data_IF_645643085584
#
_entry.id   IF_645643085584
#
_cell.length_a   1.000
_cell.length_b   1.000
_cell.length_c   1.000
_cell.angle_alpha   90.00
_cell.angle_beta   90.00
_cell.angle_gamma   90.00
#
_symmetry.space_group_name_H-M   'P 1'
#
loop_
_entity.id
_entity.type
_entity.pdbx_description
1 polymer ?
#
# COMPACT_ATOMS: atom_id res chain seq x y z
N UNK A 1 -0.72 -15.22 4.48
CA UNK A 1 -0.13 -13.69 4.15
C UNK A 1 -0.05 -13.01 5.91
N UNK A 2 0.81 -11.97 6.15
CA UNK A 2 0.86 -11.33 7.44
C UNK A 2 1.18 -9.65 7.23
N UNK A 3 1.11 -8.94 8.05
CA UNK A 3 1.31 -7.37 7.44
C UNK A 3 2.86 -7.25 7.95
N UNK A 4 3.48 -6.41 7.38
CA UNK A 4 4.59 -5.82 7.37
C UNK A 4 5.11 -4.61 8.62
N UNK A 5 6.30 -4.64 8.46
CA UNK A 5 7.40 -5.45 8.35
C UNK A 5 7.85 -7.06 8.74
N UNK A 6 7.94 -7.96 7.82
CA UNK A 6 8.26 -8.96 8.33
C UNK A 6 9.32 -9.56 8.14
N UNK A 7 9.81 -9.92 8.91
CA UNK A 7 11.15 -10.34 9.07
C UNK A 7 10.98 -11.98 8.53
N UNK A 8 11.12 -12.33 7.35
CA UNK A 8 10.59 -13.67 6.70
C UNK A 8 12.27 -14.46 6.97
N UNK A 9 13.20 -14.14 7.82
CA UNK A 9 14.18 -15.19 7.75
C UNK A 9 14.20 -15.57 9.20
N UNK A 10 13.26 -14.50 10.05
CA UNK A 10 12.90 -14.66 11.72
C UNK A 10 11.94 -15.20 12.30
N UNK A 11 10.44 -15.24 10.83
CA UNK A 11 9.61 -15.43 10.68
C UNK A 11 8.66 -14.85 12.05
N UNK A 12 9.01 -13.25 12.18
CA UNK A 12 7.80 -12.21 13.29
C UNK A 12 7.92 -10.53 12.57
N UNK A 13 6.64 -10.55 12.68
CA UNK A 13 6.74 -8.98 12.49
C UNK A 13 7.76 -8.10 12.94
N UNK A 14 8.63 -7.21 12.22
CA UNK A 14 9.29 -5.97 13.25
C UNK A 14 8.18 -4.61 14.08
N UNK A 15 7.34 -4.21 12.93
CA UNK A 15 6.82 -3.60 13.55
C UNK A 15 5.16 -3.87 12.92
N UNK A 16 3.87 -2.81 13.98
CA UNK A 16 2.77 -3.24 13.39
C UNK A 16 1.91 -2.95 14.21
N UNK A 17 0.88 -1.65 13.93
CA UNK A 17 0.40 -0.61 14.59
C UNK A 17 -0.82 -0.79 15.21
N UNK A 18 -1.77 -1.57 14.77
CA UNK A 18 -3.01 -2.06 15.57
C UNK A 18 -2.94 -3.52 16.06
N UNK A 19 -1.49 -4.36 15.65
CA UNK A 19 -1.81 -6.00 16.69
C UNK A 19 -0.63 -5.62 17.14
N UNK A 20 0.01 -4.74 18.13
CA UNK A 20 1.38 -4.84 18.85
C UNK A 20 1.81 -5.95 19.03
N UNK A 21 0.96 -6.84 19.59
CA UNK A 21 0.98 -8.14 20.45
C UNK A 21 1.39 -9.03 19.19
N UNK A 22 1.22 -9.37 18.11
CA UNK A 22 1.95 -9.77 17.43
C UNK A 22 3.35 -10.06 17.09
N UNK A 23 3.97 -8.53 17.28
CA UNK A 23 5.58 -8.73 17.38
C UNK A 23 6.02 -10.19 17.74
N UNK A 24 5.69 -10.34 18.67
CA UNK A 24 6.35 -11.52 19.75
C UNK A 24 5.92 -12.99 19.04
N UNK A 25 5.45 -12.97 17.96
CA UNK A 25 4.87 -14.46 17.63
C UNK A 25 5.75 -15.03 16.47
N UNK A 26 6.16 -16.02 16.24
CA UNK A 26 7.08 -16.39 15.28
C UNK A 26 5.85 -17.52 14.60
N UNK A 27 5.40 -16.83 13.64
CA UNK A 27 4.51 -17.24 12.91
C UNK A 27 4.95 -18.66 12.41
N UNK A 28 6.16 -18.76 11.56
CA UNK A 28 6.56 -19.85 11.33
C UNK A 28 6.60 -21.03 12.56
N UNK A 29 7.29 -20.41 13.42
CA UNK A 29 7.62 -22.06 14.57
C UNK A 29 5.87 -22.06 14.25
N UNK A 30 4.81 -21.14 15.11
CA UNK A 30 3.29 -21.51 15.64
C UNK A 30 3.25 -22.06 14.64
N UNK A 31 2.90 -22.10 13.16
CA UNK A 31 1.80 -22.54 12.30
C UNK A 31 3.38 -24.17 11.91
N UNK A 32 4.42 -24.27 11.87
CA UNK A 32 5.16 -25.59 11.63
C UNK A 32 4.73 -26.96 12.58
N UNK A 33 4.48 -26.11 14.09
CA UNK A 33 4.29 -27.24 15.25
C UNK A 33 2.98 -27.40 15.42
N UNK A 34 1.67 -26.72 14.61
CA UNK A 34 0.52 -26.87 14.60
C UNK A 34 0.20 -28.03 13.67
N UNK A 35 0.77 -27.81 12.43
CA UNK A 35 0.39 -28.44 11.30
C UNK A 35 1.40 -29.46 10.63
N UNK A 36 1.03 -30.75 10.01
CA UNK A 36 2.06 -31.86 9.42
C UNK A 36 2.47 -31.29 8.01
N UNK A 37 1.98 -30.10 7.54
CA UNK A 37 2.26 -30.16 6.09
C UNK A 37 3.13 -28.66 5.63
N UNK A 38 3.76 -27.94 4.79
CA UNK A 38 4.78 -27.32 4.10
C UNK A 38 4.17 -26.00 4.80
N UNK A 39 4.69 -24.94 5.45
CA UNK A 39 4.25 -24.05 5.71
C UNK A 39 5.40 -22.51 5.03
N UNK A 40 4.24 -21.73 4.54
CA UNK A 40 4.79 -20.58 4.04
C UNK A 40 3.96 -19.26 4.32
N UNK A 41 4.79 -18.38 5.05
CA UNK A 41 4.49 -16.92 5.48
C UNK A 41 5.22 -16.02 4.69
N UNK A 42 4.36 -15.35 4.08
CA UNK A 42 4.47 -13.90 3.54
C UNK A 42 4.21 -12.66 3.80
N UNK A 43 4.66 -11.56 3.41
CA UNK A 43 3.78 -10.53 3.38
C UNK A 43 2.99 -10.22 3.08
N UNK A 44 1.69 -9.67 3.09
CA UNK A 44 0.61 -9.19 2.35
C UNK A 44 0.60 -8.83 0.99
N UNK A 45 1.50 -7.53 1.08
CA UNK A 45 2.05 -6.94 -0.28
C UNK A 45 2.85 -8.15 -1.42
N UNK A 46 3.53 -8.13 -0.96
CA UNK A 46 4.37 -9.32 -1.72
C UNK A 46 3.25 -10.52 -2.39
N UNK A 47 2.60 -11.00 -1.40
CA UNK A 47 1.57 -12.37 -1.49
C UNK A 47 0.86 -11.51 -2.78
N UNK A 48 0.32 -10.06 -2.80
CA UNK A 48 -0.40 -9.72 -3.60
C UNK A 48 0.41 -9.69 -4.87
N UNK A 49 1.55 -9.30 -5.02
CA UNK A 49 2.24 -9.28 -6.02
C UNK A 49 2.45 -10.63 -6.51
N UNK A 50 2.86 -11.74 -5.71
CA UNK A 50 2.60 -13.19 -6.07
C UNK A 50 1.18 -13.64 -6.51
N UNK A 51 -0.28 -13.08 -6.43
CA UNK A 51 -0.93 -13.86 -7.00
C UNK A 51 -1.16 -13.02 -8.28
N UNK A 52 -1.10 -11.74 -8.65
CA UNK A 52 -0.78 -11.63 -10.49
C UNK A 52 -0.33 -11.92 -11.04
N UNK A 53 0.96 -12.50 -10.23
CA UNK A 53 2.34 -13.25 -11.23
C UNK A 53 1.86 -14.39 -11.45
N UNK A 54 1.49 -15.22 -10.65
CA UNK A 54 1.08 -16.67 -10.84
C UNK A 54 -0.44 -16.63 -11.33
N UNK A 55 -1.44 -15.93 -11.02
CA UNK A 55 -2.87 -16.12 -12.00
C UNK A 55 -3.17 -15.37 -12.58
N UNK A 56 -3.16 -13.80 -12.75
CA UNK A 56 -3.38 -13.32 -13.73
C UNK A 56 -2.82 -13.48 -15.27
N UNK A 57 -3.81 -13.97 -16.17
CA UNK A 57 -3.22 -14.35 -17.32
C UNK A 57 -2.39 -13.33 -18.00
N UNK A 58 -2.72 -11.60 -17.86
CA UNK A 58 -1.76 -10.86 -18.45
C UNK A 58 -0.38 -11.04 -18.62
N UNK A 59 -0.27 -11.52 -17.08
CA UNK A 59 1.42 -11.85 -16.95
C UNK A 59 1.91 -13.07 -16.93
N UNK A 60 3.50 -12.82 -17.55
CA UNK A 60 4.34 -14.03 -18.27
C UNK A 60 5.50 -13.77 -17.69
N UNK A 61 6.27 -15.13 -17.29
CA UNK A 61 7.77 -15.27 -17.01
C UNK A 61 8.38 -13.88 -17.42
N UNK A 62 9.25 -13.65 -16.50
CA UNK A 62 10.02 -12.12 -16.44
C UNK A 62 9.65 -10.89 -16.40
N UNK A 63 8.27 -10.65 -15.97
CA UNK A 63 7.84 -9.95 -16.02
C UNK A 63 8.34 -8.47 -14.45
N UNK A 64 8.22 -7.49 -14.64
CA UNK A 64 8.96 -6.09 -14.25
C UNK A 64 7.42 -5.60 -13.43
N UNK A 65 7.13 -6.26 -12.09
CA UNK A 65 5.72 -5.77 -11.32
C UNK A 65 5.83 -5.54 -10.06
N UNK A 66 5.12 -4.23 -10.00
CA UNK A 66 5.04 -3.55 -8.47
C UNK A 66 3.53 -3.76 -8.04
N UNK A 67 3.10 -4.40 -7.07
CA UNK A 67 2.14 -4.93 -6.51
C UNK A 67 1.85 -3.69 -5.18
N UNK A 68 1.74 -2.34 -5.23
CA UNK A 68 1.30 -1.07 -4.51
C UNK A 68 -0.01 -1.47 -3.68
N UNK A 69 0.48 -2.07 -2.49
CA UNK A 69 -0.92 -2.25 -1.44
C UNK A 69 -0.82 -1.15 -0.65
N UNK A 70 -2.19 -0.62 -0.73
CA UNK A 70 -3.05 0.47 0.13
C UNK A 70 -4.07 0.47 0.74
N UNK A 71 -4.10 0.14 1.97
CA UNK A 71 -5.19 -0.48 3.13
C UNK A 71 -5.42 -0.08 4.19
N UNK A 72 -5.32 -0.59 4.91
CA UNK A 72 -5.07 -0.47 6.74
C UNK A 72 -3.51 -0.08 7.09
N UNK A 73 -2.50 -0.58 5.86
CA UNK A 73 -0.99 0.02 5.89
C UNK A 73 -0.72 0.52 4.60
N UNK A 74 1.15 0.71 4.05
CA UNK A 74 1.05 0.97 2.70
C UNK A 74 2.45 -0.32 2.73
N UNK A 75 2.28 -1.07 1.44
CA UNK A 75 2.77 -2.22 1.41
C UNK A 75 3.75 -2.39 -0.25
N UNK A 76 4.95 -2.66 -0.06
CA UNK A 76 4.94 -2.90 -1.87
C UNK A 76 5.45 -4.33 -2.10
N UNK A 77 5.02 -4.99 -2.95
CA UNK A 77 5.15 -6.43 -3.65
C UNK A 77 6.29 -6.06 -4.79
N UNK A 78 7.42 -6.60 -4.88
CA UNK A 78 7.77 -6.18 -6.45
C UNK A 78 8.96 -7.86 -6.85
N UNK A 79 8.31 -7.92 -8.02
CA UNK A 79 8.67 -8.59 -8.94
C UNK A 79 9.53 -8.00 -9.92
N UNK A 80 11.09 -8.74 -9.92
CA UNK A 80 12.30 -7.90 -10.90
C UNK A 80 12.59 -9.15 -11.66
N UNK A 81 12.43 -9.35 -12.88
CA UNK A 81 12.62 -10.54 -13.73
C UNK A 81 12.42 -11.81 -13.15
N UNK A 82 10.93 -11.81 -12.99
CA UNK A 82 10.64 -12.91 -12.26
C UNK A 82 10.55 -13.42 -11.17
N UNK A 83 11.48 -12.60 -10.27
CA UNK A 83 11.76 -12.94 -9.28
C UNK A 83 11.31 -11.58 -8.10
N UNK A 84 11.02 -12.86 -6.80
CA UNK A 84 10.56 -11.67 -5.31
C UNK A 84 12.02 -10.89 -5.35
N UNK A 85 11.57 -9.45 -5.10
CA UNK A 85 12.78 -8.41 -4.40
C UNK A 85 12.40 -8.87 -2.79
N UNK A 86 13.27 -9.36 -2.04
CA UNK A 86 13.32 -9.75 -0.81
C UNK A 86 14.07 -8.52 0.42
N UNK A 87 15.43 -8.65 -0.20
CA UNK A 87 16.29 -8.11 0.88
C UNK A 87 17.15 -8.62 1.50
N UNK A 88 18.10 -8.45 2.08
CA UNK A 88 18.97 -9.34 3.15
C UNK A 88 18.38 -10.18 4.42
N UNK A 89 16.76 -9.41 4.82
CA UNK A 89 16.16 -10.03 6.09
C UNK A 89 14.84 -10.94 5.48
N UNK A 90 14.23 -10.71 4.19
CA UNK A 90 13.00 -10.71 3.77
C UNK A 90 12.09 -9.74 4.10
N UNK A 91 12.81 -8.38 4.51
CA UNK A 91 11.88 -7.30 4.58
C UNK A 91 12.35 -5.72 3.38
N UNK A 92 12.74 -5.83 2.43
CA UNK A 92 12.93 -5.23 1.32
C UNK A 92 11.51 -4.80 1.38
N UNK A 93 11.36 -3.44 0.27
CA UNK A 93 10.01 -2.65 -0.36
C UNK A 93 9.42 -2.68 0.88
N UNK A 94 9.50 -1.98 1.80
CA UNK A 94 8.78 -1.06 3.09
C UNK A 94 8.24 0.29 2.81
N UNK A 95 7.99 -0.09 1.10
CA UNK A 95 7.24 1.59 0.96
C UNK A 95 6.81 2.76 1.85
N UNK A 96 5.36 2.24 2.58
CA UNK A 96 5.13 2.81 3.28
C UNK A 96 5.57 3.50 4.17
N UNK A 97 7.06 3.22 4.88
CA UNK A 97 8.16 3.83 5.55
C UNK A 97 8.66 4.88 5.34
N UNK A 98 8.55 5.42 4.21
CA UNK A 98 9.82 6.41 3.76
C UNK A 98 9.45 7.58 3.97
N UNK A 99 9.91 8.32 4.13
CA UNK A 99 10.09 9.88 4.33
C UNK A 99 9.61 10.67 3.53
N UNK A 100 8.49 10.57 3.05
CA UNK A 100 7.62 11.86 2.12
C UNK A 100 7.64 13.26 2.37
N UNK A 101 7.77 13.63 3.73
CA UNK A 101 8.31 14.85 4.40
C UNK A 101 9.07 14.46 5.91
N UNK A 102 10.28 15.46 5.53
CA UNK A 102 10.82 15.35 6.85
C UNK A 102 10.23 15.94 8.25
N UNK A 103 9.39 16.69 8.27
CA UNK A 103 9.19 17.47 9.33
C UNK A 103 7.74 17.26 9.42
N UNK A 104 7.14 16.02 8.85
CA UNK A 104 5.80 15.31 8.42
C UNK A 104 5.20 14.59 9.88
N UNK A 105 4.39 14.23 9.69
CA UNK A 105 3.91 13.25 11.10
C UNK A 105 4.87 12.03 11.55
N UNK A 106 5.03 12.05 13.16
CA UNK A 106 5.54 10.83 13.49
C UNK A 106 4.63 9.78 13.14
N UNK A 107 5.74 8.34 13.18
CA UNK A 107 4.89 7.29 12.55
C UNK A 107 5.38 6.06 13.91
N UNK A 108 4.64 5.01 14.25
CA UNK A 108 4.61 4.06 14.80
C UNK A 108 5.77 3.00 14.64
N UNK A 109 6.74 2.89 13.46
CA UNK A 109 7.70 2.79 13.28
C UNK A 109 8.78 3.49 14.30
N UNK A 110 8.79 4.55 14.35
CA UNK A 110 9.92 5.72 15.12
C UNK A 110 10.36 6.11 13.81
N UNK A 111 9.98 6.49 12.49
CA UNK A 111 10.40 7.72 11.60
C UNK A 111 9.64 8.82 11.76
N UNK A 112 9.43 9.63 11.02
CA UNK A 112 8.96 10.86 10.57
C UNK A 112 9.12 11.16 9.08
N UNK A 113 7.42 11.57 8.95
CA UNK A 113 6.99 11.77 8.02
C UNK A 113 6.30 10.33 6.97
N UNK A 114 6.70 9.21 7.67
CA UNK A 114 6.05 8.34 6.66
C UNK A 114 5.24 8.57 5.67
N UNK A 115 4.94 7.73 4.20
CA UNK A 115 3.93 7.74 3.41
C UNK A 115 2.88 7.43 3.46
N UNK A 116 2.63 6.41 4.46
CA UNK A 116 1.49 5.93 4.95
C UNK A 116 0.64 6.40 5.90
N UNK A 117 1.28 7.43 6.69
CA UNK A 117 0.63 8.43 7.61
C UNK A 117 -0.72 9.50 6.60
N UNK A 118 -0.40 9.58 5.32
CA UNK A 118 -0.85 10.41 4.48
C UNK A 118 -1.97 9.62 3.49
N UNK A 119 -2.13 8.45 3.44
CA UNK A 119 -2.70 7.89 2.35
C UNK A 119 -3.21 6.18 2.94
N UNK A 120 -2.63 5.89 3.79
CA UNK A 120 -3.48 5.11 4.31
C UNK A 120 -4.66 5.19 4.80
N UNK A 121 -5.66 4.13 5.02
CA UNK A 121 -6.90 4.00 5.36
C UNK A 121 -6.90 4.68 6.97
N UNK A 122 -6.42 4.42 7.87
CA UNK A 122 -5.55 5.32 9.07
C UNK A 122 -5.65 6.56 8.98
N UNK A 123 -5.13 6.61 8.26
CA UNK A 123 -4.89 8.36 7.25
C UNK A 123 -6.36 9.00 7.26
N UNK A 124 -7.05 8.67 5.90
CA UNK A 124 -7.96 9.09 5.27
C UNK A 124 -8.86 8.85 6.71
N UNK A 125 -9.16 7.94 7.78
CA UNK A 125 -9.98 7.73 8.97
C UNK A 125 -9.73 9.39 9.70
N UNK A 126 -8.20 9.11 10.68
CA UNK A 126 -8.51 10.52 11.13
C UNK A 126 -8.50 12.14 10.55
N UNK A 127 -8.44 12.16 9.10
CA UNK A 127 -8.58 13.08 8.10
C UNK A 127 -10.12 13.39 8.33
N UNK A 128 -10.89 12.67 8.04
CA UNK A 128 -12.68 12.75 7.93
C UNK A 128 -12.77 13.40 9.57
N UNK A 129 -12.21 12.52 11.08
CA UNK A 129 -13.15 12.84 11.73
C UNK A 129 -12.28 14.67 12.16
N UNK A 130 -11.35 14.73 11.80
CA UNK A 130 -10.66 16.40 11.89
C UNK A 130 -11.47 17.46 10.93
N UNK A 131 -11.97 16.86 10.09
CA UNK A 131 -12.66 17.85 9.09
C UNK A 131 -14.31 18.15 9.96
N UNK A 132 -14.81 16.52 10.29
CA UNK A 132 -15.88 16.41 11.30
C UNK A 132 -17.62 17.03 10.22
N UNK A 133 -17.02 17.44 8.98
CA UNK A 133 -18.32 17.76 7.89
C UNK A 133 -18.39 16.72 7.11
N UNK A 134 -17.77 16.48 6.20
CA UNK A 134 -17.88 15.25 5.27
C UNK A 134 -18.44 14.32 5.18
N UNK A 135 -18.20 13.61 6.13
CA UNK A 135 -18.69 12.61 7.13
C UNK A 135 -18.90 12.65 8.54
N UNK A 136 -19.62 13.29 9.20
CA UNK A 136 -20.19 13.67 10.34
C UNK A 136 -19.62 12.61 11.59
N UNK A 137 -20.35 11.61 11.20
CA UNK A 137 -19.72 10.23 11.89
C UNK A 137 -18.88 9.38 12.04
N UNK A 138 -17.90 9.74 11.52
CA UNK A 138 -16.81 9.04 11.26
C UNK A 138 -16.05 8.47 12.02
N UNK A 139 -15.82 9.17 13.52
CA UNK A 139 -15.36 8.83 14.73
C UNK A 139 -15.74 7.47 15.11
N UNK A 140 -17.02 6.87 14.49
CA UNK A 140 -17.78 5.46 15.26
C UNK A 140 -18.02 4.67 14.07
N UNK A 141 -17.03 5.29 13.04
CA UNK A 141 -16.41 3.98 11.97
C UNK A 141 -15.22 3.10 12.47
N UNK A 142 -15.48 2.14 11.89
CA UNK A 142 -14.01 1.33 11.41
C UNK A 142 -13.05 2.17 10.22
N UNK A 143 -11.34 1.93 10.19
CA UNK A 143 -10.88 2.73 8.92
C UNK A 143 -11.65 2.27 7.64
N UNK A 144 -12.05 1.06 7.47
CA UNK A 144 -12.33 0.48 5.88
C UNK A 144 -14.04 1.45 5.54
N UNK A 145 -15.11 1.58 6.74
CA UNK A 145 -16.18 1.70 6.62
C UNK A 145 -15.61 3.95 6.53
N UNK A 146 -14.58 4.36 6.82
CA UNK A 146 -14.88 5.80 6.79
C UNK A 146 -14.41 6.31 5.41
N UNK A 147 -13.37 5.19 4.86
CA UNK A 147 -12.73 5.53 3.64
C UNK A 147 -13.85 4.99 2.26
N UNK A 148 -14.53 3.70 2.39
CA UNK A 148 -15.65 3.68 1.78
C UNK A 148 -16.73 4.95 1.43
N UNK A 149 -17.37 5.20 2.73
CA UNK A 149 -18.33 6.51 2.92
C UNK A 149 -17.73 7.72 2.14
N UNK A 150 -16.28 8.04 2.52
CA UNK A 150 -15.39 9.06 1.81
C UNK A 150 -15.83 9.01 0.24
N UNK A 151 -15.42 7.39 0.08
CA UNK A 151 -15.52 7.28 -1.94
C UNK A 151 -17.20 7.27 -2.50
N UNK A 152 -18.02 6.88 -1.67
CA UNK A 152 -19.74 6.88 -2.28
C UNK A 152 -19.37 8.16 -2.36
N UNK A 153 -19.20 9.64 -1.23
CA UNK A 153 -19.81 11.01 -0.96
C UNK A 153 -18.93 11.43 -2.22
N UNK A 154 -17.86 10.91 -2.74
CA UNK A 154 -16.93 11.49 -4.14
C UNK A 154 -17.62 11.28 -5.10
N UNK A 155 -17.97 9.86 -5.16
CA UNK A 155 -19.04 9.53 -6.92
C UNK A 155 -20.00 9.75 -6.38
N UNK A 156 -20.93 10.29 -5.40
CA UNK A 156 -22.20 10.99 -5.81
C UNK A 156 -22.01 12.72 -5.90
N UNK A 157 -20.54 13.16 -6.28
CA UNK A 157 -20.64 14.66 -6.97
C UNK A 157 -20.09 15.50 -5.78
N UNK A 158 -19.55 15.24 -4.69
CA UNK A 158 -19.59 16.13 -3.48
C UNK A 158 -17.88 16.64 -3.56
N UNK A 159 -17.86 18.26 -3.86
CA UNK A 159 -16.66 18.61 -3.65
C UNK A 159 -15.53 18.49 -3.00
N UNK A 160 -16.33 18.34 -1.64
CA UNK A 160 -15.02 18.39 -0.29
C UNK A 160 -14.52 17.08 -0.42
N UNK A 161 -15.68 16.28 -0.59
CA UNK A 161 -14.77 14.60 -0.62
C UNK A 161 -14.08 14.11 -1.44
N UNK A 162 -13.84 14.79 -3.22
CA UNK A 162 -13.78 14.57 -4.15
C UNK A 162 -12.28 15.05 -3.92
N UNK A 163 -12.10 15.95 -3.14
CA UNK A 163 -10.94 16.96 -2.90
C UNK A 163 -9.81 16.22 -1.92
N UNK A 164 -10.91 15.60 -1.21
CA UNK A 164 -9.88 14.73 0.38
C UNK A 164 -9.24 13.36 -0.62
N UNK A 165 -10.45 12.95 -1.43
CA UNK A 165 -9.69 11.87 -2.33
C UNK A 165 -8.87 12.09 -3.46
N UNK A 166 -8.91 13.23 -4.11
CA UNK A 166 -7.98 13.52 -4.56
C UNK A 166 -6.43 13.81 -4.15
N UNK A 167 -6.68 14.42 -2.58
CA UNK A 167 -5.33 14.36 -1.38
C UNK A 167 -4.89 13.07 -1.39
N UNK A 168 -5.58 12.42 -0.74
CA UNK A 168 -5.10 10.56 -0.57
C UNK A 168 -4.55 10.30 -1.68
N UNK A 169 -4.62 10.62 -3.43
CA UNK A 169 -4.47 10.21 -4.40
C UNK A 169 -2.97 10.35 -4.96
N UNK A 170 -2.97 12.23 -4.64
CA UNK A 170 -1.75 12.69 -4.63
C UNK A 170 -0.25 11.94 -3.87
N UNK A 171 -0.60 11.83 -2.50
CA UNK A 171 0.34 10.93 -1.92
C UNK A 171 0.98 9.49 -2.69
N UNK A 172 -0.82 9.18 -3.42
CA UNK A 172 -0.10 7.67 -3.69
C UNK A 172 0.58 7.50 -5.17
N UNK A 173 0.31 8.72 -5.68
CA UNK A 173 1.08 9.52 -6.86
C UNK A 173 2.87 9.33 -6.34
N UNK A 174 2.97 9.82 -5.29
CA UNK A 174 4.54 10.04 -5.10
C UNK A 174 4.85 9.09 -4.32
N UNK A 175 4.42 7.94 -4.09
CA UNK A 175 4.52 6.39 -3.99
C UNK A 175 5.28 5.71 -5.39
N UNK A 176 4.17 6.12 -6.20
CA UNK A 176 4.03 5.78 -7.41
C UNK A 176 5.77 5.89 -7.94
N UNK A 177 5.87 7.48 -7.83
CA UNK A 177 7.20 7.93 -8.48
C UNK A 177 8.56 7.42 -7.80
N UNK A 178 8.41 6.87 -6.61
CA UNK A 178 9.04 6.62 -5.87
C UNK A 178 10.02 4.99 -5.82
N UNK A 179 8.76 4.52 -6.39
CA UNK A 179 8.20 2.97 -7.40
C UNK A 179 9.12 2.89 -8.67
N UNK A 180 8.76 4.20 -9.51
CA UNK A 180 9.53 4.28 -10.88
C UNK A 180 10.81 4.62 -10.57
N UNK A 181 11.32 5.33 -9.75
CA UNK A 181 12.76 5.41 -9.86
C UNK A 181 13.72 4.62 -8.99
N UNK A 182 12.97 3.41 -7.95
CA UNK A 182 13.29 2.49 -7.57
C UNK A 182 13.68 1.24 -8.44
N UNK A 183 12.88 1.00 -8.56
CA UNK A 183 12.99 -0.23 -9.31
C UNK A 183 12.38 -0.46 -10.93
N UNK A 184 11.55 0.52 -11.48
CA UNK A 184 11.58 1.14 -13.31
C UNK A 184 10.83 -0.62 -13.52
N UNK A 185 9.60 -0.69 -13.00
CA UNK A 185 8.54 -1.61 -13.66
C UNK A 185 7.67 -1.37 -14.38
N UNK A 186 7.34 -2.75 -15.27
CA UNK A 186 6.09 -2.70 -16.22
C UNK A 186 4.75 -1.92 -15.84
N UNK A 187 5.03 -2.62 -14.66
CA UNK A 187 3.40 -2.87 -14.19
C UNK A 187 3.51 -1.92 -12.91
N UNK A 188 2.70 -1.46 -12.61
CA UNK A 188 2.14 -0.89 -10.93
C UNK A 188 0.88 -0.94 -11.14
N UNK A 189 0.46 -2.31 -10.04
CA UNK A 189 -1.11 -2.64 -9.66
C UNK A 189 -1.32 -1.80 -7.80
N UNK A 190 -2.49 -0.86 -8.17
CA UNK A 190 -2.61 -0.05 -6.60
C UNK A 190 -3.67 -1.11 -6.24
N UNK A 191 -3.84 -1.59 -5.36
CA UNK A 191 -4.85 -2.54 -4.37
C UNK A 191 -5.05 -2.32 -2.99
N UNK A 192 -6.33 -3.42 -2.82
CA UNK A 192 -6.49 -2.91 -1.20
C UNK A 192 -7.54 -1.77 -1.43
N UNK A 193 -8.07 -1.54 -0.08
CA UNK A 193 -9.28 -0.52 0.06
C UNK A 193 -9.41 0.73 -1.62
N UNK A 194 -8.39 1.13 -0.93
CA UNK A 194 -8.20 2.66 -1.66
C UNK A 194 -8.48 2.43 -3.33
N UNK A 195 -8.08 1.14 -4.06
CA UNK A 195 -9.02 0.73 -5.46
C UNK A 195 -10.21 1.30 -5.27
N UNK A 196 -11.04 0.71 -4.59
CA UNK A 196 -12.40 1.23 -4.50
C UNK A 196 -12.81 2.58 -4.99
N UNK A 197 -12.16 3.90 -4.97
CA UNK A 197 -12.32 4.94 -5.11
C UNK A 197 -12.18 5.17 -6.37
N UNK A 198 -11.95 4.24 -7.36
CA UNK A 198 -12.35 4.14 -8.74
C UNK A 198 -11.49 5.52 -9.90
N UNK A 199 -11.63 6.03 -10.92
CA UNK A 199 -11.47 6.80 -11.67
C UNK A 199 -10.98 7.96 -10.99
N UNK A 200 -11.51 8.76 -9.79
CA UNK A 200 -11.10 10.22 -9.60
C UNK A 200 -10.14 9.67 -9.14
N UNK A 201 -9.23 8.59 -8.22
CA UNK A 201 -8.25 8.50 -8.15
C UNK A 201 -6.85 8.03 -8.60
N UNK A 202 -7.58 6.71 -9.70
CA UNK A 202 -6.58 6.43 -10.94
C UNK A 202 -6.04 7.62 -11.38
N UNK A 203 -7.10 8.56 -11.94
CA UNK A 203 -6.87 9.39 -13.04
C UNK A 203 -5.14 10.93 -11.80
N UNK A 204 -6.24 10.57 -10.74
CA UNK A 204 -5.08 12.15 -10.01
C UNK A 204 -3.92 11.34 -9.43
N UNK A 205 -3.59 10.22 -9.26
CA UNK A 205 -2.62 9.37 -9.39
C UNK A 205 -2.02 9.27 -10.82
N UNK A 206 -2.13 9.30 -12.05
CA UNK A 206 -1.51 9.12 -13.11
C UNK A 206 -1.42 10.87 -13.64
N UNK A 207 -2.33 11.79 -13.02
CA UNK A 207 -1.87 13.28 -13.38
C UNK A 207 -0.44 13.86 -12.11
N UNK A 208 -0.50 13.20 -11.21
CA UNK A 208 0.68 13.40 -10.34
C UNK A 208 1.80 13.08 -10.79
N UNK A 209 2.35 11.86 -11.38
CA UNK A 209 3.16 11.01 -12.03
C UNK A 209 3.46 11.53 -13.33
N UNK A 210 2.46 12.10 -14.27
CA UNK A 210 2.92 12.62 -15.06
C UNK A 210 3.64 13.91 -15.16
N UNK A 211 3.24 14.61 -14.17
CA UNK A 211 3.67 15.87 -13.63
C UNK A 211 5.13 15.56 -13.42
N UNK A 212 5.65 14.07 -12.96
CA UNK A 212 7.05 14.38 -11.96
C UNK A 212 7.91 12.95 -12.30
N UNK A 213 7.47 12.52 -13.40
CA UNK A 213 8.28 10.80 -13.90
C UNK A 213 9.09 11.72 -15.20
N UNK A 214 10.15 10.45 -14.88
CA UNK A 214 10.53 11.02 -16.65
C UNK A 214 9.90 10.37 -17.67
N UNK A 215 9.11 11.13 -18.73
CA UNK A 215 8.67 10.80 -19.76
C UNK A 215 8.07 9.50 -20.10
N UNK A 216 10.07 8.92 -20.61
CA UNK A 216 9.88 7.58 -21.15
C UNK A 216 9.65 6.66 -20.51
N UNK A 217 10.43 6.98 -19.19
CA UNK A 217 9.36 5.98 -17.96
C UNK A 217 8.01 5.65 -17.81
N UNK A 218 7.39 7.22 -17.44
CA UNK A 218 5.79 7.04 -17.17
C UNK A 218 5.41 6.48 -18.47
N UNK A 219 5.73 6.58 -19.68
CA UNK A 219 5.22 5.69 -21.16
C UNK A 219 5.30 4.46 -21.49
N UNK A 220 6.14 3.97 -20.74
CA UNK A 220 6.46 2.71 -20.91
C UNK A 220 5.61 1.70 -19.49
N UNK A 221 5.28 2.51 -18.48
CA UNK A 221 4.56 1.64 -17.17
C UNK A 221 3.47 1.97 -16.98
N UNK A 222 2.44 0.65 -17.01
CA UNK A 222 1.18 0.72 -16.81
C UNK A 222 0.72 1.37 -15.44
N UNK A 223 -0.29 1.96 -14.70
CA UNK A 223 -0.43 2.04 -13.68
C UNK A 223 -2.17 1.70 -13.67
N UNK A 224 -2.63 0.53 -12.26
CA UNK A 224 -3.45 0.29 -12.79
C UNK A 224 -4.29 0.31 -11.42
N UNK A 225 -5.84 -0.11 -11.45
CA UNK A 225 -6.36 -0.50 -9.75
C UNK A 225 -6.03 -2.03 -9.84
N UNK A 226 -6.69 -2.67 -9.07
CA UNK A 226 -7.04 -4.32 -8.43
C UNK A 226 -8.26 -4.16 -7.70
#
# INVERSE_FOLDING_TARGET
AVPGPYLRNVGRTAVVSSMQSWRKINFINEFSTAFRVPVFIEQDARAGALAHYLFDPAFHTNDYLAYYLVGEGVGLGVIDNGHLVNGAQGAATEIGHISVDVNGKPCDCGNVGCLERYCSAPAIHDMLIEDGSVIPDASDMTHAEAARALFAKANEGNAAAQSMVREVARYIGYGCITIFNAFNPEHIIIGDIVSEAGPLLLNTVRATVAERAIPEINDFTSITLS
#
